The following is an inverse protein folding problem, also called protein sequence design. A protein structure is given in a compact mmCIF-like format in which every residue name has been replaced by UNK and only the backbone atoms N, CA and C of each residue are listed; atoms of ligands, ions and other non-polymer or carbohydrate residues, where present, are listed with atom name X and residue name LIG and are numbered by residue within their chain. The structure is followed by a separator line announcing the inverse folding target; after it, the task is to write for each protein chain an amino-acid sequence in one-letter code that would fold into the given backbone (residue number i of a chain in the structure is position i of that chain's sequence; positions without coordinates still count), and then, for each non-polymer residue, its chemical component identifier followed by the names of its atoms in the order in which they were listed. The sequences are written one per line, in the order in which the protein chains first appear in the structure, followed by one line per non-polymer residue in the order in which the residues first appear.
data_IF_875895093394
#
_entry.id   IF_875895093394
#
_cell.length_a   1.000
_cell.length_b   1.000
_cell.length_c   1.000
_cell.angle_alpha   90.00
_cell.angle_beta   90.00
_cell.angle_gamma   90.00
#
_symmetry.space_group_name_H-M   'P 1'
#
loop_
_entity.id
_entity.type
_entity.pdbx_description
1 polymer ?
#
# COMPACT_ATOMS: atom_id res chain seq x y z
N UNK A 1 -8.86 6.30 21.00
CA UNK A 1 -7.82 5.56 19.98
C UNK A 1 -8.90 5.22 19.09
N UNK A 2 -9.11 4.61 18.17
CA UNK A 2 -9.69 3.66 17.50
C UNK A 2 -8.54 2.38 17.23
N UNK A 3 -9.04 1.00 17.80
CA UNK A 3 -9.22 -0.03 17.80
C UNK A 3 -9.15 -0.30 16.71
N UNK A 4 -8.26 -1.33 15.66
CA UNK A 4 -8.45 -1.76 14.14
C UNK A 4 -7.80 -3.17 14.40
N UNK A 5 -8.92 -4.14 14.79
CA UNK A 5 -7.76 -5.73 14.36
C UNK A 5 -7.19 -5.71 13.23
N UNK A 6 -6.13 -6.18 13.17
CA UNK A 6 -4.66 -6.40 11.94
C UNK A 6 -4.26 -7.69 11.97
N UNK A 7 -4.49 -8.50 10.93
CA UNK A 7 -4.27 -9.98 10.95
C UNK A 7 -2.09 -9.05 9.66
N UNK A 8 -1.43 -10.10 10.35
CA UNK A 8 0.07 -9.47 9.83
C UNK A 8 0.17 -11.15 9.19
N UNK A 9 0.22 -11.45 8.00
CA UNK A 9 1.10 -12.60 7.40
C UNK A 9 2.49 -12.17 6.40
N UNK A 10 2.75 -11.08 6.30
CA UNK A 10 4.54 -10.39 6.05
C UNK A 10 5.27 -11.12 7.37
N UNK A 11 6.80 -10.61 6.80
CA UNK A 11 7.80 -10.77 7.50
C UNK A 11 7.93 -9.35 8.25
N UNK A 12 7.12 -8.69 7.40
CA UNK A 12 7.66 -7.18 8.26
C UNK A 12 6.64 -6.78 9.79
N UNK A 13 7.16 -5.71 9.97
CA UNK A 13 6.54 -4.99 11.57
C UNK A 13 4.91 -4.64 10.96
N UNK A 14 4.37 -4.33 11.74
CA UNK A 14 2.81 -3.43 11.78
C UNK A 14 3.27 -2.31 10.76
N UNK A 15 2.68 -1.64 9.92
CA UNK A 15 2.55 0.25 10.17
C UNK A 15 2.82 0.68 11.26
N UNK A 16 3.02 2.02 11.47
CA UNK A 16 3.06 2.97 12.03
C UNK A 16 2.80 4.19 11.69
N UNK A 17 2.51 5.43 12.79
CA UNK A 17 2.50 6.70 12.70
C UNK A 17 3.88 6.83 12.60
N UNK A 18 4.45 7.82 12.38
CA UNK A 18 5.92 7.96 12.15
C UNK A 18 6.06 9.17 12.92
N UNK A 19 5.48 9.60 13.36
CA UNK A 19 5.13 11.00 14.41
C UNK A 19 3.65 11.58 14.37
N UNK A 20 3.45 11.82 15.72
CA UNK A 20 1.99 12.04 16.26
C UNK A 20 1.23 13.02 15.49
N UNK A 21 1.62 14.03 14.39
CA UNK A 21 0.88 14.94 13.24
C UNK A 21 1.02 14.14 11.95
N UNK A 22 1.27 12.74 11.74
CA UNK A 22 1.14 12.19 10.38
C UNK A 22 -0.55 11.50 10.54
N UNK A 23 -0.66 11.89 9.28
CA UNK A 23 -2.24 11.46 9.10
C UNK A 23 -2.24 10.05 8.09
N UNK A 24 -1.31 9.17 7.81
CA UNK A 24 -1.52 8.56 7.15
C UNK A 24 -0.04 7.39 7.47
N UNK A 25 0.38 6.41 7.40
CA UNK A 25 1.52 5.31 7.71
C UNK A 25 1.42 4.42 6.43
N UNK A 26 2.65 4.38 6.52
CA UNK A 26 3.47 3.76 5.31
C UNK A 26 2.94 1.94 5.14
N UNK A 27 2.83 1.50 4.07
CA UNK A 27 2.51 0.24 3.76
C UNK A 27 4.01 -0.63 3.25
N UNK A 28 4.33 -1.61 3.75
CA UNK A 28 5.36 -2.21 2.76
C UNK A 28 4.94 -3.58 1.79
N UNK A 29 5.38 -3.59 0.50
CA UNK A 29 5.47 -5.12 0.20
C UNK A 29 6.04 -5.92 0.96
N UNK A 30 5.12 -6.96 0.29
CA UNK A 30 5.30 -8.48 1.32
C UNK A 30 5.34 -9.33 -0.03
N UNK A 31 6.47 -9.34 -0.23
CA UNK A 31 7.67 -10.25 -1.92
C UNK A 31 8.16 -11.40 -1.63
N UNK A 32 7.46 -11.99 -1.64
CA UNK A 32 8.42 -13.94 -1.59
C UNK A 32 9.43 -13.84 -2.89
N UNK A 33 9.51 -13.50 -3.97
CA UNK A 33 10.50 -13.61 -4.87
C UNK A 33 11.71 -12.31 -4.54
N UNK A 34 11.42 -11.35 -3.47
CA UNK A 34 12.78 -10.30 -2.93
C UNK A 34 11.88 -9.02 -3.59
N UNK A 35 11.91 -9.10 -5.34
CA UNK A 35 11.47 -7.93 -5.73
C UNK A 35 10.68 -7.81 -6.80
N UNK A 36 10.00 -7.16 -7.62
CA UNK A 36 9.10 -7.15 -8.71
C UNK A 36 9.57 -5.60 -9.51
N UNK A 37 10.00 -5.96 -11.05
CA UNK A 37 9.88 -4.54 -11.65
C UNK A 37 9.34 -4.50 -12.21
N UNK A 38 8.75 -2.97 -12.58
CA UNK A 38 7.95 -2.37 -13.19
C UNK A 38 8.42 -1.69 -14.69
N UNK A 39 7.74 -2.28 -15.75
CA UNK A 39 8.11 -1.72 -16.94
C UNK A 39 7.75 -0.25 -16.98
N UNK A 40 7.89 0.82 -17.58
CA UNK A 40 6.95 1.96 -18.23
C UNK A 40 5.85 1.66 -18.20
N UNK A 41 4.45 2.38 -17.92
CA UNK A 41 2.83 2.23 -18.03
C UNK A 41 3.16 0.52 -18.01
N UNK A 42 3.61 -0.34 -16.74
CA UNK A 42 3.17 -1.30 -16.57
C UNK A 42 2.34 -1.13 -14.82
N UNK A 43 1.45 -1.88 -14.68
CA UNK A 43 0.68 -2.20 -13.42
C UNK A 43 1.00 -3.92 -13.17
N UNK A 44 0.99 -3.90 -11.59
CA UNK A 44 0.68 -4.48 -10.51
C UNK A 44 0.30 -4.51 -9.56
N UNK A 45 -0.28 -5.62 -9.02
CA UNK A 45 -1.31 -5.54 -8.31
C UNK A 45 -0.31 -6.10 -6.89
N UNK A 46 0.33 -5.27 -6.11
CA UNK A 46 1.50 -5.45 -4.96
C UNK A 46 1.03 -6.07 -3.94
N UNK A 47 1.00 -7.17 -3.38
CA UNK A 47 0.36 -7.69 -1.96
C UNK A 47 1.08 -6.97 -0.78
N UNK A 48 0.61 -6.70 0.63
CA UNK A 48 1.33 -6.39 1.44
C UNK A 48 1.05 -7.19 3.01
N UNK A 49 0.49 -8.43 2.50
CA UNK A 49 0.42 -9.40 3.78
C UNK A 49 -0.37 -8.89 4.60
N UNK A 50 -1.43 -7.94 4.54
CA UNK A 50 -2.35 -7.00 6.06
C UNK A 50 -3.56 -7.32 5.88
N UNK A 51 -4.34 -7.91 6.28
CA UNK A 51 -5.83 -8.06 6.74
C UNK A 51 -6.14 -6.96 7.45
N UNK A 52 -7.45 -6.25 7.38
CA UNK A 52 -7.89 -5.56 8.55
C UNK A 52 -9.22 -5.23 8.97
N UNK A 53 -9.78 -5.19 9.91
CA UNK A 53 -11.13 -5.52 9.93
C UNK A 53 -11.69 -3.99 10.95
N UNK A 54 -12.25 -2.86 10.14
CA UNK A 54 -12.46 -1.51 10.09
C UNK A 54 -13.81 -1.59 10.82
N UNK A 55 -14.16 -0.70 11.89
CA UNK A 55 -15.35 -0.63 12.69
C UNK A 55 -16.59 0.22 11.47
N UNK A 56 -17.70 -0.12 11.73
CA UNK A 56 -18.84 0.35 10.64
C UNK A 56 -18.83 1.83 10.72
N UNK A 57 -18.56 2.38 9.24
CA UNK A 57 -19.12 3.91 9.19
C UNK A 57 -17.34 4.26 9.28
N UNK A 58 -16.16 3.75 8.81
CA UNK A 58 -15.24 4.33 8.52
C UNK A 58 -14.31 3.26 7.36
N UNK A 59 -13.94 4.16 6.48
CA UNK A 59 -12.84 3.15 5.53
C UNK A 59 -11.39 3.66 5.72
N UNK A 60 -11.05 3.12 4.92
CA UNK A 60 -9.47 3.36 5.01
C UNK A 60 -8.85 3.58 3.70
N UNK A 61 -7.86 4.40 3.41
CA UNK A 61 -7.95 5.32 1.92
C UNK A 61 -6.16 4.83 1.93
N UNK A 62 -6.25 4.04 0.77
CA UNK A 62 -4.78 3.81 -0.02
C UNK A 62 -4.25 4.50 -0.84
N UNK A 63 -3.18 5.82 -0.69
CA UNK A 63 -2.64 6.88 -1.07
C UNK A 63 -1.32 6.76 -1.98
N UNK A 64 -1.11 7.51 -2.71
CA UNK A 64 0.36 7.38 -2.93
C UNK A 64 1.23 8.20 -2.46
N UNK A 65 2.53 7.69 -2.05
CA UNK A 65 3.75 8.62 -1.46
C UNK A 65 4.21 9.31 -2.62
N UNK A 66 4.10 10.53 -2.20
CA UNK A 66 5.08 11.80 -2.68
C UNK A 66 5.96 11.75 -3.50
N UNK A 67 6.72 11.40 -2.75
CA UNK A 67 8.40 11.00 -2.74
C UNK A 67 8.37 9.97 -3.91
N UNK A 68 7.82 8.92 -4.43
CA UNK A 68 7.87 8.16 -4.66
C UNK A 68 6.93 8.51 -6.28
N UNK A 69 6.06 9.27 -6.08
CA UNK A 69 5.38 9.51 -7.37
C UNK A 69 6.39 11.30 -8.09
N UNK A 70 6.73 11.93 -7.29
CA UNK A 70 7.37 13.18 -7.67
C UNK A 70 9.28 12.85 -8.45
N UNK A 71 9.96 11.37 -7.98
CA UNK A 71 10.95 11.05 -7.57
C UNK A 71 11.21 9.69 -9.05
N UNK A 72 9.86 8.85 -9.25
CA UNK A 72 10.03 7.56 -10.04
C UNK A 72 8.81 7.88 -10.91
N UNK A 73 7.89 8.56 -10.74
CA UNK A 73 6.95 8.05 -11.46
C UNK A 73 5.92 7.43 -11.03
N UNK A 74 5.90 6.75 -9.63
CA UNK A 74 5.42 5.63 -9.35
C UNK A 74 3.50 6.42 -8.49
N UNK A 75 2.59 5.78 -9.28
CA UNK A 75 1.38 6.33 -9.11
C UNK A 75 0.36 5.09 -8.70
N UNK A 76 -0.62 4.81 -8.14
CA UNK A 76 -1.87 4.11 -7.41
C UNK A 76 -2.87 4.02 -8.84
N UNK A 77 -3.47 3.17 -9.71
CA UNK A 77 -4.43 3.02 -11.04
C UNK A 77 -5.75 3.78 -9.73
N UNK A 78 -5.92 3.42 -8.64
CA UNK A 78 -7.35 3.46 -8.07
C UNK A 78 -7.36 4.62 -7.54
N UNK A 79 -6.24 5.27 -6.75
CA UNK A 79 -6.05 6.03 -5.60
C UNK A 79 -7.14 7.05 -5.66
N UNK A 80 -7.91 7.40 -4.86
CA UNK A 80 -7.27 6.70 -3.26
C UNK A 80 -8.37 5.85 -3.63
N UNK A 81 -7.45 4.49 -2.88
CA UNK A 81 -8.10 3.24 -2.86
C UNK A 81 -8.82 2.65 -1.29
N UNK A 82 -10.01 3.13 -1.86
CA UNK A 82 -11.17 2.36 -0.48
C UNK A 82 -11.24 0.99 -0.43
N UNK A 83 -10.98 0.76 1.30
CA UNK A 83 -11.19 -0.39 2.26
C UNK A 83 -12.36 -0.26 3.06
N UNK A 84 -13.15 -0.95 2.54
CA UNK A 84 -14.75 -0.62 3.60
C UNK A 84 -14.83 -1.80 4.61
N UNK A 85 -15.38 -1.27 5.39
CA UNK A 85 -15.77 -1.97 6.74
C UNK A 85 -15.96 -3.19 6.79
N UNK A 86 -16.64 -3.86 5.87
CA UNK A 86 -17.05 -5.07 5.36
C UNK A 86 -15.97 -6.09 4.52
N UNK A 87 -15.28 -5.01 4.46
CA UNK A 87 -13.79 -6.11 3.24
C UNK A 87 -12.64 -6.73 4.46
N UNK A 88 -12.46 -8.36 4.27
CA UNK A 88 -11.55 -8.32 5.20
C UNK A 88 -10.44 -9.32 4.25
N UNK A 89 -10.64 -9.03 2.74
CA UNK A 89 -9.32 -9.86 2.06
C UNK A 89 -8.17 -9.03 2.22
N UNK A 90 -7.26 -9.62 1.57
CA UNK A 90 -5.53 -9.22 1.84
C UNK A 90 -5.58 -7.67 1.14
N UNK A 91 -4.97 -6.42 1.87
CA UNK A 91 -4.36 -5.31 1.23
C UNK A 91 -3.77 -4.91 0.03
N UNK A 92 -3.97 -5.10 -0.89
CA UNK A 92 -2.97 -4.96 -1.77
C UNK A 92 -3.05 -3.84 -2.72
N UNK A 93 -1.84 -3.31 -3.02
CA UNK A 93 -1.71 -2.04 -3.76
C UNK A 93 -1.41 -1.93 -5.48
N UNK A 94 -2.63 -1.35 -6.27
CA UNK A 94 -2.66 -1.23 -7.50
C UNK A 94 -1.66 -0.29 -8.01
N UNK A 95 -0.15 -0.57 -7.96
CA UNK A 95 1.06 0.22 -8.78
C UNK A 95 1.22 0.10 -9.65
N UNK A 96 1.30 1.91 -10.61
CA UNK A 96 1.49 1.81 -12.15
C UNK A 96 2.61 2.74 -12.06
N UNK A 97 3.25 2.27 -13.05
CA UNK A 97 5.13 3.18 -13.30
C UNK A 97 4.02 3.85 -14.28
N UNK A 98 4.14 5.63 -14.01
CA UNK A 98 4.18 6.27 -14.83
C UNK A 98 5.28 7.26 -15.72
N UNK A 99 6.20 6.94 -15.18
CA UNK A 99 7.69 7.47 -15.87
C UNK A 99 8.20 6.79 -17.15
N UNK A 100 8.97 7.04 -17.67
CA UNK A 100 10.08 6.49 -18.76
C UNK A 100 10.73 5.63 -18.96
N UNK A 101 11.43 5.86 -16.92
CA UNK A 101 12.03 4.26 -16.71
C UNK A 101 11.69 3.23 -15.83
N UNK A 102 12.68 2.16 -15.73
CA UNK A 102 11.75 1.30 -15.39
C UNK A 102 12.33 1.02 -13.52
N UNK A 103 11.01 0.67 -12.73
CA UNK A 103 11.11 1.07 -11.49
C UNK A 103 10.76 -0.57 -10.73
N UNK A 104 11.53 -1.02 -9.64
CA UNK A 104 11.78 -1.90 -8.82
C UNK A 104 11.28 -1.72 -7.80
N UNK A 105 10.44 -2.54 -7.57
CA UNK A 105 9.49 -2.60 -6.14
C UNK A 105 10.36 -3.09 -5.46
N UNK A 106 11.14 -3.25 -3.94
CA UNK A 106 11.75 -4.18 -3.34
C UNK A 106 11.08 -4.74 -1.95
N UNK A 107 10.94 -6.07 -1.56
CA UNK A 107 10.23 -6.18 -0.33
C UNK A 107 10.54 -5.53 1.21
#
# INVERSE_FOLDING_TARGET
MLEIPVINHSRHPLPEYQTVHSAGLDLRADLPSGSIKLEPLERQLIPTGLSIALPIGYEAQVRPRSGLALKHGIGIVNSPGTIDADYRGEIRVLLVNLSNEPFTVQD
#
